data_IF_621821098663
#
_entry.id   IF_621821098663
#
_cell.length_a   1.000
_cell.length_b   1.000
_cell.length_c   1.000
_cell.angle_alpha   90.00
_cell.angle_beta   90.00
_cell.angle_gamma   90.00
#
_symmetry.space_group_name_H-M   'P 1'
#
loop_
_entity.id
_entity.type
_entity.pdbx_description
1 polymer ?
#
# COMPACT_ATOMS: atom_id res chain seq x y z
N UNK A 1 5.04 28.75 -28.18
CA UNK A 1 5.88 29.14 -28.71
C UNK A 1 6.48 27.46 -28.28
N UNK A 2 6.64 26.95 -29.59
CA UNK A 2 7.23 25.43 -29.84
C UNK A 2 7.90 25.16 -29.41
N UNK A 3 8.41 24.56 -27.70
CA UNK A 3 10.02 24.42 -27.31
C UNK A 3 10.31 23.37 -27.87
N UNK A 4 11.57 23.02 -28.50
CA UNK A 4 11.87 21.68 -29.20
C UNK A 4 12.86 20.90 -27.73
N UNK A 5 12.61 19.83 -27.78
CA UNK A 5 13.05 18.46 -26.72
C UNK A 5 14.06 18.78 -26.89
N UNK A 6 15.28 19.07 -27.65
CA UNK A 6 16.54 18.94 -27.03
C UNK A 6 16.37 20.18 -26.13
N UNK A 7 16.12 21.56 -26.10
CA UNK A 7 16.12 22.29 -25.58
C UNK A 7 15.18 22.10 -24.18
N UNK A 8 14.43 21.92 -23.64
CA UNK A 8 13.52 21.27 -22.67
C UNK A 8 15.10 20.54 -21.92
N UNK A 9 14.99 19.01 -22.56
CA UNK A 9 16.58 18.24 -21.71
C UNK A 9 17.22 19.52 -21.14
N UNK A 10 17.80 20.12 -22.12
CA UNK A 10 18.94 20.78 -21.39
C UNK A 10 18.54 21.30 -20.48
N UNK A 11 17.32 22.19 -20.44
CA UNK A 11 17.12 22.87 -19.17
C UNK A 11 16.65 22.12 -17.98
N UNK A 12 16.23 20.81 -18.22
CA UNK A 12 15.76 20.22 -16.93
C UNK A 12 16.95 19.58 -16.30
N UNK A 13 18.31 19.36 -17.09
CA UNK A 13 19.63 18.82 -16.54
C UNK A 13 20.47 20.25 -16.65
N UNK A 14 20.22 21.42 -16.28
CA UNK A 14 20.68 22.36 -16.16
C UNK A 14 21.84 22.72 -14.67
N UNK A 15 21.14 22.65 -13.55
CA UNK A 15 21.13 22.26 -12.81
C UNK A 15 20.86 23.62 -12.24
N UNK A 16 20.59 24.77 -13.09
CA UNK A 16 20.06 26.03 -12.45
C UNK A 16 18.19 25.44 -12.65
N UNK A 17 17.89 25.84 -10.28
CA UNK A 17 17.15 25.37 -9.86
C UNK A 17 15.50 26.34 -10.99
N UNK A 18 15.68 27.72 -10.91
CA UNK A 18 14.93 28.66 -11.62
C UNK A 18 14.25 28.33 -13.04
N UNK A 19 15.35 27.40 -13.72
CA UNK A 19 15.03 27.05 -15.40
C UNK A 19 15.12 25.69 -15.13
N UNK A 20 15.62 24.80 -14.15
CA UNK A 20 13.82 23.68 -13.91
C UNK A 20 13.09 23.47 -13.58
N UNK A 21 12.63 24.49 -12.47
CA UNK A 21 11.07 24.90 -12.14
C UNK A 21 10.08 25.25 -13.44
N UNK A 22 10.62 26.27 -14.24
CA UNK A 22 10.39 26.79 -15.35
C UNK A 22 9.77 25.62 -16.78
N UNK A 23 11.03 25.02 -17.05
CA UNK A 23 10.88 23.90 -17.60
C UNK A 23 10.14 22.90 -17.24
N UNK A 24 10.12 22.42 -15.69
CA UNK A 24 9.03 21.07 -15.35
C UNK A 24 7.67 21.88 -15.50
N UNK A 25 7.49 23.25 -14.70
CA UNK A 25 6.24 23.42 -15.01
C UNK A 25 5.32 23.55 -16.78
N UNK A 26 6.38 24.20 -17.24
CA UNK A 26 5.93 23.82 -19.11
C UNK A 26 5.30 22.78 -19.24
N UNK A 27 6.03 21.93 -18.87
CA UNK A 27 5.70 20.33 -19.25
C UNK A 27 5.07 19.38 -18.32
N UNK A 28 5.11 19.83 -17.43
CA UNK A 28 3.35 19.28 -16.40
C UNK A 28 2.04 20.19 -16.96
N UNK A 29 2.21 21.02 -16.99
CA UNK A 29 1.11 21.60 -17.90
C UNK A 29 0.60 21.55 -19.15
N UNK A 30 1.60 20.79 -20.13
CA UNK A 30 1.51 20.51 -21.14
C UNK A 30 0.76 19.33 -21.18
N UNK A 31 1.26 18.55 -20.22
CA UNK A 31 0.72 17.11 -20.00
C UNK A 31 -0.39 16.65 -19.41
N UNK A 32 -0.75 17.99 -18.32
CA UNK A 32 -2.12 18.01 -18.01
C UNK A 32 -3.29 18.78 -18.86
N UNK A 33 -3.20 19.67 -19.88
CA UNK A 33 -4.12 20.27 -20.73
C UNK A 33 -3.91 19.99 -22.06
N UNK A 34 -3.48 18.43 -22.13
CA UNK A 34 -3.23 18.23 -23.58
C UNK A 34 -4.46 16.85 -23.52
N UNK A 35 -5.43 17.69 -24.36
CA UNK A 35 -6.98 16.30 -24.35
C UNK A 35 -6.49 15.62 -24.97
N UNK A 36 -5.47 15.44 -26.24
CA UNK A 36 -4.97 14.19 -27.28
C UNK A 36 -3.75 13.55 -26.49
N UNK A 37 -3.39 12.66 -27.41
CA UNK A 37 -1.67 12.08 -26.87
C UNK A 37 -0.61 12.69 -28.33
N UNK A 38 -1.23 14.44 -28.92
CA UNK A 38 -0.81 14.52 -30.01
C UNK A 38 0.49 15.27 -29.50
N UNK A 39 0.83 16.14 -28.24
CA UNK A 39 1.95 16.65 -27.41
C UNK A 39 2.64 15.51 -27.35
N UNK A 40 2.39 14.50 -26.72
CA UNK A 40 3.12 13.40 -26.52
C UNK A 40 3.81 12.47 -27.76
N UNK A 41 3.13 12.34 -28.92
CA UNK A 41 3.48 12.15 -30.05
C UNK A 41 4.93 12.65 -30.41
N UNK A 42 4.84 13.99 -30.34
CA UNK A 42 5.98 14.80 -30.62
C UNK A 42 7.41 14.94 -29.96
N UNK A 43 7.23 14.15 -28.78
CA UNK A 43 8.26 13.99 -27.62
C UNK A 43 8.90 12.94 -27.98
N UNK A 44 10.51 12.97 -27.92
CA UNK A 44 11.36 11.64 -27.59
C UNK A 44 10.96 11.57 -26.01
N UNK A 45 10.03 10.76 -25.54
CA UNK A 45 9.32 10.06 -24.74
C UNK A 45 10.04 9.27 -23.61
N UNK A 46 11.04 8.38 -24.16
CA UNK A 46 12.31 7.91 -24.12
C UNK A 46 13.77 8.87 -23.37
N UNK A 47 14.01 9.80 -24.13
CA UNK A 47 14.80 11.12 -23.62
C UNK A 47 14.37 11.70 -22.51
N UNK A 48 13.38 12.04 -22.57
CA UNK A 48 12.49 12.81 -21.21
C UNK A 48 12.53 12.13 -20.22
N UNK A 49 12.05 10.73 -20.00
CA UNK A 49 12.16 9.82 -18.77
C UNK A 49 12.88 9.78 -18.64
N UNK A 50 14.20 9.89 -19.30
CA UNK A 50 15.41 9.39 -18.76
C UNK A 50 15.74 10.69 -17.99
N UNK A 51 15.42 11.55 -18.76
CA UNK A 51 15.92 12.99 -18.19
C UNK A 51 15.36 13.23 -16.81
N UNK A 52 14.23 13.34 -16.93
CA UNK A 52 13.34 13.05 -15.10
C UNK A 52 13.68 12.26 -14.23
N UNK A 53 14.14 10.79 -14.68
CA UNK A 53 14.77 9.89 -13.64
C UNK A 53 16.22 10.52 -13.08
N UNK A 54 16.94 11.45 -13.97
CA UNK A 54 18.36 11.53 -13.82
C UNK A 54 18.23 13.37 -12.87
N UNK A 55 17.01 13.46 -13.12
CA UNK A 55 17.20 14.93 -11.95
C UNK A 55 16.79 14.03 -10.72
N UNK A 56 16.17 13.19 -10.68
CA UNK A 56 16.07 12.45 -9.05
C UNK A 56 17.61 11.75 -8.47
N UNK A 57 18.37 11.70 -9.42
CA UNK A 57 19.63 11.27 -8.96
C UNK A 57 20.87 12.67 -8.50
N UNK A 58 20.24 14.24 -8.57
CA UNK A 58 21.18 15.51 -8.25
C UNK A 58 21.25 15.34 -6.45
N UNK A 59 22.33 15.06 -6.20
CA UNK A 59 22.43 15.05 -4.58
C UNK A 59 22.15 16.01 -3.74
N UNK A 60 21.73 17.68 -4.36
CA UNK A 60 21.20 18.96 -3.87
C UNK A 60 20.07 19.46 -4.77
N UNK A 61 19.67 18.31 -5.42
CA UNK A 61 17.79 18.55 -5.79
C UNK A 61 17.29 19.65 -5.16
N UNK A 62 16.07 20.28 -4.73
CA UNK A 62 15.33 20.85 -4.04
C UNK A 62 14.05 20.36 -4.00
N UNK A 63 13.60 19.63 -2.63
CA UNK A 63 12.35 18.93 -2.48
C UNK A 63 11.60 19.31 -3.47
N UNK A 64 10.84 20.92 -3.84
CA UNK A 64 10.24 21.48 -4.52
C UNK A 64 10.42 21.25 -6.32
N UNK A 65 12.07 20.74 -6.79
CA UNK A 65 12.02 20.45 -7.97
C UNK A 65 11.93 19.08 -7.74
N UNK A 66 12.15 18.14 -6.75
CA UNK A 66 11.69 17.01 -7.05
C UNK A 66 10.34 16.64 -7.10
N UNK A 67 9.62 16.80 -6.51
CA UNK A 67 7.71 17.12 -6.09
C UNK A 67 7.14 17.43 -7.39
N UNK A 68 7.94 18.74 -8.27
CA UNK A 68 7.27 18.76 -9.21
C UNK A 68 7.45 17.72 -10.65
N UNK A 69 8.89 17.20 -10.54
CA UNK A 69 9.42 16.52 -11.46
C UNK A 69 8.98 14.80 -11.04
N UNK A 70 8.70 14.41 -9.94
CA UNK A 70 7.73 13.45 -9.47
C UNK A 70 6.26 13.68 -10.09
N UNK A 71 5.73 14.63 -10.01
CA UNK A 71 4.28 14.71 -10.49
C UNK A 71 4.64 14.97 -11.62
N UNK A 72 5.21 15.62 -12.77
CA UNK A 72 5.26 15.48 -13.79
C UNK A 72 5.64 14.26 -14.78
N UNK A 73 6.67 13.24 -14.09
CA UNK A 73 6.78 12.02 -14.57
C UNK A 73 5.67 10.97 -14.39
N UNK A 74 4.98 11.26 -13.49
CA UNK A 74 3.69 10.60 -13.26
C UNK A 74 2.51 10.65 -14.49
N UNK A 75 2.00 12.28 -14.64
CA UNK A 75 1.58 12.17 -16.01
C UNK A 75 1.95 11.78 -17.56
N UNK A 76 3.31 12.20 -17.45
CA UNK A 76 3.98 11.90 -18.63
C UNK A 76 3.99 10.36 -18.32
N UNK A 77 3.74 9.06 -17.50
CA UNK A 77 3.55 7.89 -17.36
C UNK A 77 2.47 7.33 -17.69
N UNK A 78 1.49 8.11 -17.33
CA UNK A 78 0.06 7.76 -17.35
C UNK A 78 -0.92 8.07 -18.96
N UNK A 79 -0.10 8.82 -19.72
CA UNK A 79 -0.25 9.42 -21.27
C UNK A 79 0.38 8.36 -22.30
N UNK A 80 1.40 7.22 -21.05
CA UNK A 80 2.19 6.17 -21.95
C UNK A 80 1.26 4.95 -21.81
N UNK A 81 1.58 3.95 -22.52
CA UNK A 81 1.62 2.73 -22.57
C UNK A 81 2.50 1.97 -21.96
N UNK A 82 1.97 0.77 -21.17
CA UNK A 82 3.08 -0.09 -20.62
C UNK A 82 4.46 -0.32 -20.68
N UNK A 83 4.91 -0.49 -22.40
CA UNK A 83 6.40 -0.32 -22.12
C UNK A 83 6.80 0.69 -22.03
N UNK A 84 6.42 1.81 -21.58
CA UNK A 84 7.25 2.82 -21.73
C UNK A 84 8.29 2.80 -20.09
N UNK A 85 8.06 1.58 -19.43
CA UNK A 85 8.40 1.55 -17.40
C UNK A 85 9.39 0.49 -17.94
N UNK A 86 9.86 0.12 -18.98
CA UNK A 86 10.86 -0.44 -19.35
C UNK A 86 12.07 0.41 -19.25
N UNK A 87 11.84 1.58 -19.67
CA UNK A 87 13.15 2.46 -19.32
C UNK A 87 13.32 2.56 -17.47
N UNK A 88 12.53 2.95 -16.79
CA UNK A 88 12.75 2.37 -15.21
C UNK A 88 13.63 1.45 -15.13
N UNK A 89 14.55 1.22 -14.75
CA UNK A 89 15.50 0.47 -14.40
C UNK A 89 15.53 0.00 -12.90
N UNK A 90 16.12 -0.70 -12.43
CA UNK A 90 15.96 -1.38 -10.88
C UNK A 90 16.52 0.33 -9.78
N UNK A 91 18.09 0.55 -10.49
CA UNK A 91 18.52 1.76 -9.57
C UNK A 91 17.61 3.04 -9.31
N UNK A 92 16.57 3.39 -10.49
CA UNK A 92 15.66 4.59 -10.38
C UNK A 92 14.70 4.14 -9.08
N UNK A 93 14.28 2.70 -8.89
CA UNK A 93 13.81 2.93 -7.84
C UNK A 93 14.20 2.75 -6.09
N UNK A 94 15.70 2.25 -6.59
CA UNK A 94 16.53 2.56 -5.01
C UNK A 94 16.71 4.12 -5.40
N UNK A 95 16.93 4.86 -5.65
CA UNK A 95 16.94 6.53 -6.09
C UNK A 95 15.60 7.03 -5.50
N UNK A 96 14.57 6.81 -6.47
CA UNK A 96 13.30 6.92 -5.32
C UNK A 96 12.90 6.57 -4.07
N UNK A 97 13.10 5.48 -3.65
CA UNK A 97 13.69 5.16 -2.33
C UNK A 97 14.34 5.78 -1.33
N UNK A 98 15.42 5.90 -1.84
CA UNK A 98 16.18 6.93 -1.07
C UNK A 98 15.50 8.23 -0.50
N UNK A 99 15.17 8.94 -1.85
CA UNK A 99 14.28 10.00 -1.60
C UNK A 99 13.27 10.39 -0.64
N UNK A 100 12.52 9.07 -0.64
CA UNK A 100 11.33 8.25 -0.59
C UNK A 100 11.86 8.77 1.67
N UNK A 101 12.92 8.03 2.02
CA UNK A 101 13.66 7.43 3.19
C UNK A 101 14.06 8.52 3.67
N UNK A 102 14.27 9.90 3.16
CA UNK A 102 15.39 10.79 3.79
C UNK A 102 14.25 12.46 3.24
N UNK A 103 13.22 12.24 3.05
CA UNK A 103 12.42 13.27 3.26
C UNK A 103 12.05 13.64 4.22
N UNK A 104 11.95 15.20 4.38
CA UNK A 104 11.53 15.42 5.68
C UNK A 104 9.75 15.85 5.75
N UNK A 105 9.13 15.13 6.23
CA UNK A 105 7.86 15.32 6.29
C UNK A 105 7.30 16.61 7.64
N UNK A 106 8.59 17.03 7.78
CA UNK A 106 8.10 18.05 9.23
C UNK A 106 7.50 19.58 8.00
N UNK A 107 8.77 19.54 6.85
CA UNK A 107 8.50 20.88 5.68
C UNK A 107 7.19 20.53 4.76
N UNK A 108 6.98 21.35 4.34
CA UNK A 108 6.01 21.74 3.55
C UNK A 108 6.22 20.92 2.21
N UNK A 109 7.76 21.21 1.96
CA UNK A 109 7.97 20.71 0.91
C UNK A 109 8.19 19.33 0.62
N UNK A 110 9.09 19.06 1.42
CA UNK A 110 9.62 17.70 1.83
C UNK A 110 8.25 16.42 2.11
N UNK A 111 6.80 17.34 3.03
CA UNK A 111 6.32 16.26 2.21
C UNK A 111 5.46 15.82 1.30
N UNK A 112 5.61 17.29 0.40
CA UNK A 112 4.34 17.30 -0.88
C UNK A 112 5.41 16.22 -1.83
N UNK A 113 7.06 16.44 -1.19
CA UNK A 113 7.74 15.54 -2.35
C UNK A 113 7.73 13.78 -2.25
N UNK A 114 7.37 13.77 -0.83
CA UNK A 114 6.96 11.85 -0.44
C UNK A 114 5.99 11.66 -0.69
N UNK A 115 4.82 11.77 -0.68
CA UNK A 115 3.31 11.77 -0.97
C UNK A 115 3.17 11.77 -2.73
N UNK A 116 4.31 12.74 -3.44
CA UNK A 116 4.50 12.81 -4.91
C UNK A 116 4.63 11.00 -5.21
N UNK A 117 6.22 11.03 -4.38
CA UNK A 117 6.68 9.71 -4.77
C UNK A 117 5.63 8.51 -4.37
N UNK A 118 5.51 8.69 -3.40
CA UNK A 118 4.58 7.20 -3.26
C UNK A 118 3.32 7.20 -4.29
N UNK A 119 2.61 8.26 -4.99
CA UNK A 119 1.77 8.23 -6.13
C UNK A 119 2.34 7.75 -7.19
N UNK A 120 3.42 8.21 -7.32
CA UNK A 120 4.29 7.72 -8.63
C UNK A 120 4.89 6.03 -8.37
N UNK A 121 4.94 5.69 -7.48
CA UNK A 121 5.16 4.50 -7.15
C UNK A 121 4.41 3.49 -7.29
N UNK A 122 2.80 3.97 -6.90
CA UNK A 122 1.36 3.10 -6.82
C UNK A 122 1.40 3.14 -7.96
N UNK A 123 1.78 3.96 -9.04
CA UNK A 123 1.11 3.73 -9.99
C UNK A 123 1.73 2.69 -10.95
N UNK A 124 3.06 3.09 -10.83
CA UNK A 124 4.05 2.06 -11.52
C UNK A 124 4.11 0.72 -11.06
N UNK A 125 3.99 0.27 -9.88
CA UNK A 125 3.84 -0.88 -9.45
C UNK A 125 2.57 -1.47 -9.73
N UNK A 126 1.43 -0.32 -9.84
CA UNK A 126 -0.33 -1.16 -10.67
C UNK A 126 0.29 -1.46 -12.12
N UNK A 127 1.26 -1.23 -12.87
CA UNK A 127 1.57 -1.90 -13.90
C UNK A 127 2.66 -2.69 -14.04
N UNK A 128 3.44 -2.25 -13.27
CA UNK A 128 4.79 -3.65 -13.34
C UNK A 128 5.10 -3.58 -11.96
N UNK A 129 4.93 -4.62 -11.22
CA UNK A 129 5.52 -4.92 -9.79
C UNK A 129 7.15 -5.68 -9.51
N UNK A 130 7.32 -6.05 -10.86
CA UNK A 130 8.76 -6.74 -10.85
C UNK A 130 9.95 -5.96 -10.31
N UNK A 131 9.88 -4.65 -11.39
CA UNK A 131 11.30 -4.09 -11.17
C UNK A 131 11.14 -3.10 -9.62
N UNK A 132 10.03 -2.51 -9.17
CA UNK A 132 9.76 -2.25 -7.81
C UNK A 132 10.25 -2.95 -6.80
N UNK A 133 9.45 -3.95 -6.56
CA UNK A 133 10.03 -5.11 -6.20
C UNK A 133 11.61 -5.15 -5.77
N UNK A 134 12.20 -5.57 -7.02
CA UNK A 134 13.75 -6.01 -6.63
C UNK A 134 14.49 -4.33 -6.20
N UNK A 135 13.81 -3.31 -6.40
CA UNK A 135 14.19 -1.55 -5.88
C UNK A 135 14.58 -1.90 -4.85
N UNK A 136 13.89 -2.44 -3.90
CA UNK A 136 13.69 -2.80 -2.89
C UNK A 136 12.06 -1.75 -1.95
N UNK A 137 11.11 -1.18 -2.82
CA UNK A 137 10.26 -0.13 -2.74
C UNK A 137 9.19 -1.15 -1.45
N UNK A 138 8.92 -2.25 -1.75
CA UNK A 138 8.59 -2.69 -0.34
C UNK A 138 8.67 -2.05 0.97
N UNK A 139 10.35 -2.51 1.02
CA UNK A 139 10.96 -2.27 2.88
C UNK A 139 10.60 -0.42 3.03
N UNK A 140 10.95 0.23 1.71
CA UNK A 140 10.62 1.83 2.04
C UNK A 140 9.34 2.45 2.37
N UNK A 141 8.51 1.76 1.75
CA UNK A 141 7.20 1.90 1.73
C UNK A 141 6.86 1.64 3.09
N UNK A 142 6.78 -0.02 3.36
CA UNK A 142 6.65 0.04 4.79
C UNK A 142 6.96 0.76 6.00
N UNK A 143 8.42 0.94 5.83
CA UNK A 143 8.88 2.32 6.84
C UNK A 143 8.26 3.29 6.61
N UNK A 144 7.19 3.85 5.61
CA UNK A 144 6.74 5.18 5.39
C UNK A 144 5.43 4.87 5.75
N UNK A 145 4.92 4.17 5.86
CA UNK A 145 3.57 4.04 6.98
C UNK A 145 3.79 3.30 7.98
N UNK A 146 4.57 2.99 8.49
CA UNK A 146 5.01 2.42 9.95
C UNK A 146 5.01 3.78 10.80
N UNK A 147 6.30 4.59 9.99
CA UNK A 147 6.44 6.02 11.05
C UNK A 147 5.61 7.26 10.30
N UNK A 148 4.97 7.25 8.99
CA UNK A 148 4.12 8.46 8.75
C UNK A 148 2.87 8.49 8.78
N UNK A 149 2.29 7.56 8.79
CA UNK A 149 1.12 7.28 8.74
C UNK A 149 0.08 8.41 8.94
N UNK A 150 0.08 8.85 10.01
CA UNK A 150 -0.87 10.04 10.67
C UNK A 150 -0.57 11.29 10.00
N UNK A 151 0.61 11.51 9.20
CA UNK A 151 1.17 12.86 9.06
C UNK A 151 1.08 13.24 7.22
N UNK A 152 0.51 12.37 7.04
CA UNK A 152 -0.12 12.02 5.21
C UNK A 152 -1.64 11.56 4.76
N UNK A 153 -1.78 12.79 3.94
CA UNK A 153 -3.35 12.13 3.57
C UNK A 153 -3.90 10.69 3.06
N UNK A 154 -5.08 10.96 3.33
CA UNK A 154 -5.37 9.23 3.46
C UNK A 154 -5.15 8.51 2.72
N UNK A 155 -5.53 9.15 1.04
CA UNK A 155 -5.05 8.79 -0.67
C UNK A 155 -3.82 8.09 -0.79
N UNK A 156 -3.09 8.78 0.29
CA UNK A 156 -1.45 8.73 0.16
C UNK A 156 -1.23 6.93 0.75
N UNK A 157 -1.84 7.08 2.34
CA UNK A 157 -2.04 5.88 3.01
C UNK A 157 -2.43 4.70 1.86
N UNK A 158 -3.76 4.75 1.24
CA UNK A 158 -4.22 4.13 0.75
C UNK A 158 -3.24 3.41 -0.66
N UNK A 159 -2.65 4.56 -1.42
CA UNK A 159 -1.89 4.23 -2.22
C UNK A 159 -0.77 3.33 -2.11
N UNK A 160 0.22 3.77 -0.38
CA UNK A 160 1.39 3.26 0.19
C UNK A 160 0.71 1.48 0.27
N UNK A 161 -0.46 1.17 0.68
CA UNK A 161 -1.12 0.31 1.30
C UNK A 161 -1.42 -0.86 -0.04
N UNK A 162 -1.87 -0.17 -0.85
CA UNK A 162 -2.07 -1.32 -2.48
C UNK A 162 -0.51 -1.36 -2.68
N UNK A 163 0.53 -0.34 -2.91
CA UNK A 163 2.25 -0.76 -3.07
C UNK A 163 2.56 -2.03 -2.18
N UNK A 164 2.29 -2.26 -0.72
CA UNK A 164 2.71 -3.29 -0.19
C UNK A 164 1.90 -4.10 -0.52
N UNK A 165 0.53 -4.35 -0.58
CA UNK A 165 -0.48 -5.40 -1.17
C UNK A 165 0.55 -6.50 -2.31
N UNK A 166 0.41 -5.40 -3.20
CA UNK A 166 0.71 -5.77 -4.35
C UNK A 166 2.43 -6.30 -5.07
N UNK A 167 3.26 -6.14 -3.66
CA UNK A 167 4.99 -5.92 -3.99
C UNK A 167 4.72 -7.66 -2.87
N UNK A 168 3.96 -7.48 -1.75
CA UNK A 168 3.93 -8.85 -0.70
C UNK A 168 3.31 -9.79 -1.53
N UNK A 169 3.02 -9.76 -3.00
CA UNK A 169 2.21 -11.31 -3.36
C UNK A 169 3.61 -11.92 -4.08
N UNK A 170 5.15 -10.92 -4.32
CA UNK A 170 5.95 -11.43 -4.69
C UNK A 170 7.27 -11.98 -3.67
N UNK A 171 7.14 -12.16 -2.82
CA UNK A 171 8.05 -12.09 -1.47
C UNK A 171 8.29 -13.43 -1.94
N UNK A 172 9.31 -13.96 -1.41
CA UNK A 172 9.53 -15.33 -1.23
C UNK A 172 10.48 -15.22 -0.16
N UNK A 173 10.11 -16.65 0.84
CA UNK A 173 10.76 -17.32 1.82
C UNK A 173 12.35 -17.43 1.91
N UNK A 174 12.80 -16.91 1.20
CA UNK A 174 14.04 -16.93 0.97
C UNK A 174 14.55 -15.03 1.01
N UNK A 175 13.77 -14.49 1.26
CA UNK A 175 13.86 -12.98 0.82
C UNK A 175 15.20 -12.50 2.17
N UNK A 176 16.14 -11.95 2.11
CA UNK A 176 16.88 -11.37 3.50
C UNK A 176 15.67 -10.56 4.34
N UNK A 177 15.03 -9.50 3.43
CA UNK A 177 14.59 -8.60 4.41
C UNK A 177 13.39 -9.12 4.99
N UNK A 178 12.80 -10.48 4.80
CA UNK A 178 11.73 -10.97 5.36
C UNK A 178 11.26 -10.78 6.28
N UNK A 179 12.35 -10.96 7.58
CA UNK A 179 11.92 -10.58 8.89
C UNK A 179 11.64 -9.17 9.21
N UNK A 180 12.44 -8.22 8.59
CA UNK A 180 11.65 -6.64 9.08
C UNK A 180 10.76 -6.29 8.35
N UNK A 181 10.38 -6.83 7.36
CA UNK A 181 8.61 -6.82 6.69
C UNK A 181 7.75 -7.73 7.36
N UNK A 182 8.00 -8.71 8.10
CA UNK A 182 7.14 -9.08 8.68
C UNK A 182 6.51 -8.67 10.28
N UNK A 183 7.60 -8.17 11.11
CA UNK A 183 7.85 -7.31 11.82
C UNK A 183 6.75 -5.44 11.42
N UNK A 184 7.01 -5.49 10.47
CA UNK A 184 6.70 -4.18 10.14
C UNK A 184 5.05 -4.01 9.58
N UNK A 185 4.54 -5.37 8.77
CA UNK A 185 3.13 -5.73 8.85
C UNK A 185 2.95 -6.14 10.04
N UNK A 186 3.38 -7.02 11.03
CA UNK A 186 2.65 -7.52 12.44
C UNK A 186 2.18 -5.77 12.80
N UNK A 187 3.06 -4.28 12.97
CA UNK A 187 3.05 -3.32 13.32
C UNK A 187 1.48 -2.63 12.89
N UNK A 188 1.78 -2.84 11.37
CA UNK A 188 0.77 -2.47 10.59
C UNK A 188 -1.13 -3.04 11.36
N UNK A 189 -0.83 -4.35 12.00
CA UNK A 189 -2.00 -4.80 12.53
C UNK A 189 -2.81 -3.90 13.56
N UNK A 190 -1.85 -3.28 14.39
CA UNK A 190 -2.21 -2.46 15.82
C UNK A 190 -2.71 -1.46 14.98
N UNK A 191 -2.73 -0.62 13.64
CA UNK A 191 -3.18 0.77 13.44
C UNK A 191 -4.49 1.23 13.51
N UNK A 192 -4.74 2.53 13.72
CA UNK A 192 -5.93 2.73 14.15
C UNK A 192 -6.98 2.71 12.52
N UNK A 193 -6.60 3.33 11.17
CA UNK A 193 -7.13 2.85 10.57
C UNK A 193 -7.61 1.79 10.28
N UNK A 194 -8.35 1.06 10.59
CA UNK A 194 -8.65 -0.40 10.22
C UNK A 194 -9.13 -1.14 8.76
N UNK A 195 -9.96 0.01 7.99
CA UNK A 195 -10.63 -0.37 7.02
C UNK A 195 -9.41 -0.09 5.62
N UNK A 196 -8.01 0.54 5.85
CA UNK A 196 -7.41 0.84 4.82
C UNK A 196 -6.08 0.00 5.50
N UNK A 197 -5.51 0.15 6.52
CA UNK A 197 -3.80 -0.10 6.76
C UNK A 197 -4.01 -1.99 7.47
N UNK A 198 -5.04 -2.08 8.46
CA UNK A 198 -4.92 -3.25 9.19
C UNK A 198 -5.81 -4.33 7.86
N UNK A 199 -7.02 -3.66 7.32
CA UNK A 199 -7.34 -4.86 6.21
C UNK A 199 -6.67 -5.47 5.23
N UNK A 200 -5.64 -4.53 5.05
CA UNK A 200 -4.44 -4.20 3.72
C UNK A 200 -3.18 -5.57 4.27
N UNK A 201 -2.64 -5.26 5.81
CA UNK A 201 -1.61 -6.13 6.16
C UNK A 201 -1.93 -7.34 6.33
N UNK A 202 -3.48 -7.56 6.72
CA UNK A 202 -3.76 -9.01 7.33
C UNK A 202 -3.82 -9.78 5.43
N UNK A 203 -4.41 -8.96 4.42
CA UNK A 203 -4.18 -9.43 2.80
C UNK A 203 -3.04 -9.50 2.80
N UNK A 204 -2.30 -9.06 2.68
CA UNK A 204 -0.39 -8.89 2.60
C UNK A 204 0.14 -9.99 3.28
N UNK A 205 -0.06 -10.28 4.74
CA UNK A 205 0.15 -11.53 5.28
C UNK A 205 -0.46 -12.62 4.94
N UNK A 206 -1.47 -12.64 4.25
CA UNK A 206 -1.77 -13.86 3.72
C UNK A 206 -1.22 -14.37 2.36
N UNK A 207 -0.55 -12.92 1.48
CA UNK A 207 0.01 -13.19 0.21
C UNK A 207 1.31 -14.41 0.60
N UNK A 208 1.69 -13.57 1.96
CA UNK A 208 3.42 -14.22 2.58
C UNK A 208 3.11 -15.46 2.87
N UNK A 209 2.24 -16.12 3.61
CA UNK A 209 1.90 -16.91 4.05
C UNK A 209 1.36 -18.37 2.99
N UNK A 210 0.43 -18.02 2.20
CA UNK A 210 0.27 -18.66 0.93
C UNK A 210 1.60 -19.47 -0.15
N UNK A 211 2.75 -17.79 0.30
CA UNK A 211 4.04 -18.13 -0.44
C UNK A 211 4.62 -19.20 0.30
N UNK A 212 5.07 -19.49 1.48
CA UNK A 212 5.57 -20.18 2.17
C UNK A 212 4.91 -21.48 2.44
N UNK A 213 3.79 -21.58 2.30
CA UNK A 213 3.04 -23.10 2.25
C UNK A 213 3.06 -23.50 1.13
N UNK A 214 2.56 -23.14 -0.39
CA UNK A 214 3.14 -23.70 -1.17
C UNK A 214 4.83 -23.72 -1.98
N UNK A 215 5.67 -23.21 -1.02
CA UNK A 215 6.85 -23.47 -1.28
C UNK A 215 7.51 -24.55 -0.46
N UNK A 216 6.54 -24.91 0.83
CA UNK A 216 6.83 -25.87 1.43
C UNK A 216 7.64 -25.83 2.13
N UNK A 217 8.05 -24.34 2.68
CA UNK A 217 9.08 -23.81 4.06
C UNK A 217 8.40 -23.48 5.32
N UNK A 218 9.06 -23.86 5.95
CA UNK A 218 8.18 -23.50 7.68
C UNK A 218 8.26 -22.17 8.09
N UNK A 219 7.03 -22.01 8.90
CA UNK A 219 6.20 -20.78 8.84
C UNK A 219 7.15 -20.37 10.56
N UNK A 220 6.92 -21.42 10.91
CA UNK A 220 7.87 -20.76 12.28
C UNK A 220 8.66 -19.90 12.50
N UNK A 221 9.47 -19.77 11.34
CA UNK A 221 10.72 -18.41 11.32
C UNK A 221 9.85 -17.03 11.30
N UNK A 222 8.86 -16.76 10.66
CA UNK A 222 7.76 -15.65 10.57
C UNK A 222 6.82 -15.80 11.73
N UNK A 223 6.52 -16.94 11.81
CA UNK A 223 5.12 -16.82 13.02
C UNK A 223 5.72 -16.74 14.57
N UNK A 224 6.18 -15.45 15.33
CA UNK A 224 5.97 -14.58 16.21
C UNK A 224 4.84 -14.98 16.93
N UNK A 225 5.00 -15.48 18.28
CA UNK A 225 4.08 -15.19 19.44
C UNK A 225 3.61 -13.54 19.05
N UNK A 226 4.16 -12.85 18.85
CA UNK A 226 3.58 -11.64 18.84
C UNK A 226 2.19 -11.45 17.60
N UNK A 227 2.77 -11.75 16.62
CA UNK A 227 2.32 -11.71 15.31
C UNK A 227 0.95 -12.87 15.43
N UNK A 228 1.40 -14.29 16.12
CA UNK A 228 -0.22 -15.05 16.51
C UNK A 228 -1.40 -14.46 17.31
N UNK A 229 -0.83 -13.78 18.53
CA UNK A 229 -1.58 -12.76 19.49
C UNK A 229 -2.64 -11.84 18.49
N UNK A 230 -1.78 -11.10 17.67
CA UNK A 230 -2.35 -9.88 16.82
C UNK A 230 -3.57 -10.42 16.01
N UNK A 231 -2.94 -12.03 15.17
CA UNK A 231 -3.79 -12.31 13.84
C UNK A 231 -5.18 -12.90 15.02
N UNK A 232 -4.96 -13.79 16.16
CA UNK A 232 -6.01 -14.28 16.91
C UNK A 232 -7.06 -12.89 16.96
N UNK A 233 -6.58 -11.85 17.81
CA UNK A 233 -7.90 -10.56 17.88
C UNK A 233 -8.25 -10.17 17.05
N UNK A 234 -7.64 -10.22 15.94
CA UNK A 234 -8.47 -9.87 14.64
C UNK A 234 -9.46 -10.99 14.04
N UNK A 235 -9.03 -12.65 14.65
CA UNK A 235 -10.29 -12.94 14.19
C UNK A 235 -11.57 -13.24 15.03
N UNK A 236 -11.12 -13.27 16.26
CA UNK A 236 -12.01 -12.68 17.34
C UNK A 236 -12.70 -11.74 16.90
N UNK A 237 -12.25 -10.60 16.57
CA UNK A 237 -12.78 -9.49 16.23
C UNK A 237 -14.10 -9.81 15.07
N UNK A 238 -13.63 -10.55 13.96
CA UNK A 238 -14.08 -10.69 12.31
C UNK A 238 -15.06 -11.52 13.15
N UNK A 239 -15.36 -12.40 13.85
CA UNK A 239 -16.35 -13.56 14.32
C UNK A 239 -17.22 -13.20 14.95
N UNK A 240 -17.15 -11.42 16.01
CA UNK A 240 -17.81 -11.21 16.63
C UNK A 240 -17.82 -11.71 18.21
N UNK A 241 -16.92 -12.44 18.16
CA UNK A 241 -16.65 -13.03 19.07
C UNK A 241 -15.68 -12.12 20.27
N UNK A 242 -16.47 -11.21 21.58
CA UNK A 242 -15.21 -10.51 22.22
C UNK A 242 -15.57 -11.58 23.73
N UNK A 243 -14.53 -11.86 23.88
CA UNK A 243 -14.16 -12.33 25.34
C UNK A 243 -14.91 -11.09 26.13
N UNK A 244 -16.07 -11.80 27.12
CA UNK A 244 -16.46 -10.16 27.60
C UNK A 244 -15.62 -10.07 28.85
N UNK A 245 -14.75 -9.06 28.88
CA UNK A 245 -13.55 -8.63 29.80
C UNK A 245 -13.97 -8.20 31.21
N UNK A 246 -15.58 -8.69 31.21
CA UNK A 246 -15.85 -7.96 32.73
C UNK A 246 -15.77 -9.24 34.26
N UNK A 247 -14.92 -10.23 33.44
CA UNK A 247 -14.92 -10.98 34.52
C UNK A 247 -13.66 -10.73 35.79
N UNK A 248 -14.08 -10.49 36.60
CA UNK A 248 -12.80 -10.15 37.49
C UNK A 248 -11.90 -11.54 37.50
N UNK A 249 -10.77 -11.09 37.25
CA UNK A 249 -9.65 -12.17 37.64
C UNK A 249 -8.42 -12.69 36.59
N UNK A 250 -9.43 -12.40 35.18
CA UNK A 250 -8.67 -12.87 34.02
C UNK A 250 -7.55 -12.06 33.51
N UNK A 251 -6.20 -12.00 33.51
CA UNK A 251 -4.99 -11.44 32.96
C UNK A 251 -5.65 -10.82 31.82
N UNK A 252 -5.34 -9.88 31.29
CA UNK A 252 -5.55 -9.02 29.84
C UNK A 252 -4.75 -10.03 28.97
N UNK A 253 -3.92 -11.02 29.07
CA UNK A 253 -3.08 -11.89 28.66
C UNK A 253 -3.84 -13.55 28.75
N UNK A 254 -4.90 -13.71 28.74
CA UNK A 254 -5.46 -14.79 28.80
C UNK A 254 -6.66 -14.92 27.79
N UNK A 255 -6.20 -15.82 26.39
CA UNK A 255 -6.57 -15.93 25.07
C UNK A 255 -7.29 -17.48 25.94
N UNK A 256 -8.65 -17.95 25.80
CA UNK A 256 -8.68 -19.43 25.90
C UNK A 256 -8.36 -19.99 24.28
N UNK A 257 -8.10 -21.29 24.54
CA UNK A 257 -7.48 -21.74 22.89
C UNK A 257 -8.49 -21.66 21.90
N UNK A 258 -8.56 -21.92 20.75
CA UNK A 258 -9.74 -21.79 20.17
C UNK A 258 -10.26 -23.23 19.95
N UNK A 259 -9.84 -24.21 20.65
CA UNK A 259 -10.32 -25.69 20.97
C UNK A 259 -11.07 -25.68 22.17
N UNK A 260 -10.54 -24.73 22.98
CA UNK A 260 -11.84 -24.27 24.23
C UNK A 260 -12.81 -23.77 23.96
N UNK A 261 -12.95 -22.46 23.29
CA UNK A 261 -14.03 -21.82 22.86
C UNK A 261 -14.71 -22.55 22.20
N UNK A 262 -14.30 -23.49 21.02
CA UNK A 262 -15.39 -24.52 20.16
C UNK A 262 -15.83 -25.45 21.02
N UNK A 263 -15.44 -25.97 22.21
CA UNK A 263 -16.09 -26.37 23.21
C UNK A 263 -17.40 -26.42 23.96
N UNK A 264 -17.03 -24.64 24.20
CA UNK A 264 -17.94 -23.88 24.97
C UNK A 264 -19.37 -23.61 24.19
N UNK A 265 -18.88 -23.26 22.90
CA UNK A 265 -20.06 -22.75 21.86
C UNK A 265 -20.87 -24.04 21.65
N UNK A 266 -21.83 -25.20 22.25
CA UNK A 266 -22.86 -25.73 21.98
C UNK A 266 -24.06 -24.69 21.35
N UNK A 267 -24.58 -24.73 20.09
CA UNK A 267 -25.32 -24.59 19.10
C UNK A 267 -26.43 -24.63 19.94
N UNK A 268 -27.21 -23.14 20.27
CA UNK A 268 -28.42 -23.61 20.76
C UNK A 268 -29.18 -24.31 19.91
N UNK A 269 -30.15 -25.29 20.47
CA UNK A 269 -31.29 -25.73 19.56
C UNK A 269 -32.36 -25.03 19.43
N UNK A 270 -32.66 -24.26 18.17
CA UNK A 270 -33.96 -23.54 18.38
C UNK A 270 -35.02 -24.56 18.45
N UNK A 271 -35.57 -24.06 19.18
CA UNK A 271 -37.26 -24.64 19.94
C UNK A 271 -38.22 -23.91 19.07
N UNK A 272 -38.29 -24.96 18.46
CA UNK A 272 -39.68 -25.15 17.35
C UNK A 272 -40.94 -25.33 18.22
N UNK A 273 -41.42 -25.11 19.17
CA UNK A 273 -42.82 -25.04 19.72
C UNK A 273 -43.47 -24.25 18.66
N UNK A 274 -44.23 -24.94 17.61
CA UNK A 274 -45.71 -24.48 17.25
C UNK A 274 -46.78 -24.80 18.39
N UNK A 275 -47.04 -23.46 19.15
CA UNK A 275 -48.05 -23.62 19.87
C UNK A 275 -49.38 -23.81 19.00
N UNK A 276 -50.26 -24.66 18.94
CA UNK A 276 -51.63 -24.87 18.94
C UNK A 276 -51.91 -24.82 20.25
N UNK A 277 -53.11 -23.32 19.86
CA UNK A 277 -54.28 -23.39 20.98
C UNK A 277 -55.38 -23.27 20.18
N UNK A 278 -56.30 -24.44 20.74
CA UNK A 278 -57.93 -24.23 20.79
C UNK A 278 -58.36 -24.82 20.09
N UNK A 279 -58.96 -25.76 20.63
CA UNK A 279 -60.30 -26.08 20.42
C UNK A 279 -60.69 -26.96 21.64
N UNK A 280 -62.08 -26.64 22.44
CA UNK A 280 -62.60 -27.15 23.05
C UNK A 280 -64.10 -27.21 22.96
N UNK A 281 -65.03 -28.23 22.96
CA UNK A 281 -66.24 -28.48 22.31
C UNK A 281 -67.10 -28.35 22.42
N UNK A 282 -68.11 -27.85 21.66
CA UNK A 282 -69.28 -28.72 21.57
C UNK A 282 -70.62 -28.33 20.93
N UNK A 283 -71.46 -29.47 20.30
CA UNK A 283 -72.93 -29.63 19.71
C UNK A 283 -73.01 -29.09 18.18
N UNK A 284 -73.39 -30.72 17.94
CA UNK A 284 -74.14 -31.01 17.07
C UNK A 284 -75.43 -30.14 15.79
N UNK A 285 -74.51 -30.21 14.78
CA UNK A 285 -75.76 -31.37 13.89
C UNK A 285 -76.62 -30.70 13.14
N UNK A 286 -77.24 -31.11 11.65
CA UNK A 286 -76.81 -31.14 10.38
C UNK A 286 -77.69 -30.67 9.51
N UNK A 287 -77.43 -30.28 8.17
CA UNK A 287 -78.29 -30.38 6.54
C UNK A 287 -77.22 -29.83 5.89
#
# INVERSE_FOLDING_TARGET
MDVDVPSLISWLLSGDKELQITSLEYLCNALLFTDDRGFVNKLDTTAIINALLLLFSEDNAPDDVLELNARTLLYLLEMLDAPALRNIKIKHYKILCMRLDIADLSSSSGSELAQRIIKLLDFITSVEAGKPYFGGVLSSVLRFVRWHSEEVHADVIQSSMNIIHELCRRCEPGDKHMPEWMDSLSDLLSHNNYEVVVKKALQSLGCIFERFSTSGRDLSSIATNELITRLSHHLYKACGVFPDIRAPGLSLFYYPSFLEFATSYSPRQEDTSCKLDGFETMGFFPR
#
